data_IF_910117567272
#
_entry.id   IF_910117567272
#
_cell.length_a   1.000
_cell.length_b   1.000
_cell.length_c   1.000
_cell.angle_alpha   90.00
_cell.angle_beta   90.00
_cell.angle_gamma   90.00
#
_symmetry.space_group_name_H-M   'P 1'
#
loop_
_entity.id
_entity.type
_entity.pdbx_description
1 polymer ?
#
# COMPACT_ATOMS: atom_id res chain seq x y z
N UNK A 1 4.92 -1.81 -50.58
CA UNK A 1 5.17 -1.56 -49.18
C UNK A 1 4.18 -1.13 -48.56
N UNK A 2 3.67 -1.66 -46.83
CA UNK A 2 2.44 -1.79 -46.32
C UNK A 2 2.36 0.07 -45.97
N UNK A 3 1.45 0.69 -46.30
CA UNK A 3 1.48 1.56 -46.09
C UNK A 3 0.92 2.03 -44.57
N UNK A 4 1.91 2.93 -44.13
CA UNK A 4 2.49 3.44 -42.60
C UNK A 4 1.02 4.06 -42.48
N UNK A 5 -0.07 3.63 -42.06
CA UNK A 5 -1.55 4.71 -41.79
C UNK A 5 -0.43 5.47 -40.73
N UNK A 6 -1.57 6.50 -40.33
CA UNK A 6 -1.09 8.34 -39.92
C UNK A 6 -0.61 7.25 -38.25
N UNK A 7 0.61 7.89 -38.42
CA UNK A 7 1.42 7.73 -37.24
C UNK A 7 0.65 8.45 -35.68
N UNK A 8 -0.19 7.68 -34.75
CA UNK A 8 -0.63 8.28 -33.75
C UNK A 8 0.47 8.49 -32.56
N UNK A 9 1.18 9.57 -32.60
CA UNK A 9 2.55 9.64 -31.61
C UNK A 9 1.98 9.53 -30.02
N UNK A 10 0.64 10.08 -29.86
CA UNK A 10 0.45 9.23 -28.32
C UNK A 10 0.06 7.98 -27.92
N UNK A 11 0.09 7.17 -29.08
CA UNK A 11 0.11 5.54 -28.94
C UNK A 11 1.35 5.11 -27.75
N UNK A 12 2.34 5.27 -28.16
CA UNK A 12 3.54 4.80 -27.22
C UNK A 12 3.35 5.54 -25.40
N UNK A 13 2.30 6.58 -25.13
CA UNK A 13 2.05 6.45 -24.23
C UNK A 13 1.23 6.08 -23.44
N UNK A 14 0.91 4.72 -23.77
CA UNK A 14 -0.25 3.89 -23.46
C UNK A 14 1.03 2.37 -23.33
N UNK A 15 1.53 2.45 -22.47
CA UNK A 15 2.81 1.23 -22.27
C UNK A 15 2.24 -0.04 -22.67
N UNK A 16 2.97 -0.60 -22.83
CA UNK A 16 2.90 -2.22 -22.54
C UNK A 16 2.32 -3.11 -21.39
N UNK A 17 1.66 -4.01 -21.11
CA UNK A 17 1.47 -4.59 -19.79
C UNK A 17 0.62 -3.69 -18.74
N UNK A 18 0.39 -2.38 -19.23
CA UNK A 18 -0.57 -1.34 -18.25
C UNK A 18 -1.46 -0.48 -19.19
N UNK A 19 -1.86 0.39 -18.77
CA UNK A 19 -3.38 0.24 -18.78
C UNK A 19 -3.29 2.59 -18.68
N UNK A 20 -4.46 2.76 -19.34
CA UNK A 20 -4.71 4.55 -19.14
C UNK A 20 -5.93 4.63 -18.95
N UNK A 21 -6.65 5.73 -18.35
CA UNK A 21 -7.83 6.01 -18.88
C UNK A 21 -7.99 6.90 -19.89
N UNK A 22 -9.59 6.92 -20.75
CA UNK A 22 -9.68 7.43 -21.35
C UNK A 22 -9.38 9.10 -21.49
N UNK A 23 -10.45 9.32 -19.79
CA UNK A 23 -9.86 10.78 -19.57
C UNK A 23 -8.86 11.45 -19.28
N UNK A 24 -7.73 10.57 -19.09
CA UNK A 24 -6.68 10.89 -18.86
C UNK A 24 -5.78 11.06 -20.57
N UNK A 25 -6.02 9.97 -21.32
CA UNK A 25 -5.59 10.46 -22.71
C UNK A 25 -6.23 11.94 -23.23
N UNK A 26 -7.33 12.14 -23.09
CA UNK A 26 -8.18 13.20 -23.39
C UNK A 26 -7.24 14.56 -22.85
N UNK A 27 -7.57 14.99 -21.41
CA UNK A 27 -6.63 15.89 -20.92
C UNK A 27 -5.00 15.99 -20.96
N UNK A 28 -4.33 14.97 -20.61
CA UNK A 28 -3.10 15.29 -20.34
C UNK A 28 -2.71 14.91 -21.57
N UNK A 29 -2.74 14.05 -22.64
CA UNK A 29 -2.52 13.83 -23.60
C UNK A 29 -2.50 14.55 -24.51
N UNK A 30 -4.17 15.40 -24.67
CA UNK A 30 -4.47 16.09 -25.71
C UNK A 30 -5.32 15.17 -26.62
N UNK A 31 -5.56 13.77 -26.65
CA UNK A 31 -5.51 13.36 -27.36
C UNK A 31 -7.21 13.41 -28.01
N UNK A 32 -7.57 13.17 -29.52
CA UNK A 32 -9.40 13.66 -29.66
C UNK A 32 -9.92 12.19 -29.54
N UNK A 33 -11.42 12.34 -28.99
CA UNK A 33 -12.09 11.55 -28.81
C UNK A 33 -12.17 10.83 -29.97
N UNK A 34 -12.16 11.48 -31.49
CA UNK A 34 -12.14 10.46 -32.46
C UNK A 34 -11.09 9.73 -32.53
N UNK A 35 -9.87 10.57 -32.40
CA UNK A 35 -8.37 9.21 -32.81
C UNK A 35 -7.91 8.32 -31.88
N UNK A 36 -9.27 8.42 -30.45
CA UNK A 36 -9.54 7.25 -29.47
C UNK A 36 -10.10 5.93 -29.77
N UNK A 37 -11.73 6.50 -30.59
CA UNK A 37 -12.44 5.49 -30.90
C UNK A 37 -11.99 4.88 -32.49
N UNK A 38 -10.61 5.51 -33.01
CA UNK A 38 -10.50 4.84 -33.82
C UNK A 38 -9.23 3.87 -34.10
N UNK A 39 -8.62 4.32 -32.84
CA UNK A 39 -7.53 2.98 -32.11
C UNK A 39 -8.13 1.52 -31.65
N UNK A 40 -9.30 2.20 -31.14
CA UNK A 40 -10.26 1.04 -30.82
C UNK A 40 -10.74 0.25 -31.57
N UNK A 41 -11.18 0.75 -32.62
CA UNK A 41 -12.19 0.07 -33.72
C UNK A 41 -10.77 -0.70 -34.58
N UNK A 42 -9.78 0.02 -34.76
CA UNK A 42 -8.69 -0.68 -36.05
C UNK A 42 -7.53 -1.86 -34.73
N UNK A 43 -8.22 -2.12 -33.32
CA UNK A 43 -7.62 -2.61 -32.14
C UNK A 43 -6.48 -2.64 -32.19
N UNK A 44 -5.58 -1.53 -31.98
CA UNK A 44 -4.67 -0.93 -31.47
C UNK A 44 -4.29 -0.55 -30.04
N UNK A 45 -5.56 -0.43 -29.43
CA UNK A 45 -6.03 -0.60 -28.19
C UNK A 45 -7.14 -1.44 -27.66
N UNK A 46 -7.32 -1.92 -26.75
CA UNK A 46 -8.35 -2.65 -25.86
C UNK A 46 -8.91 -2.01 -25.02
N UNK A 47 -10.36 -2.16 -24.79
CA UNK A 47 -11.00 -1.98 -23.18
C UNK A 47 -10.87 -2.68 -22.56
N UNK A 48 -10.24 -2.65 -20.97
CA UNK A 48 -10.00 -3.75 -20.40
C UNK A 48 -11.59 -2.76 -19.51
N UNK A 49 -11.98 -2.17 -18.95
CA UNK A 49 -13.24 -1.93 -17.87
C UNK A 49 -13.88 -0.55 -18.89
N UNK A 50 -15.00 0.04 -18.69
CA UNK A 50 -15.58 1.41 -19.03
C UNK A 50 -15.01 2.37 -18.80
N UNK A 51 -14.06 3.19 -19.98
CA UNK A 51 -13.31 4.49 -19.79
C UNK A 51 -11.66 3.76 -19.38
N UNK A 52 -10.92 2.53 -19.63
CA UNK A 52 -9.92 2.02 -18.98
C UNK A 52 -9.88 1.45 -20.35
N UNK A 53 -8.39 1.31 -20.91
CA UNK A 53 -7.64 1.40 -22.35
C UNK A 53 -6.18 0.68 -22.37
N UNK A 54 -5.89 0.09 -22.76
CA UNK A 54 -4.53 -0.92 -22.84
C UNK A 54 -4.09 -1.62 -24.11
N UNK A 55 -2.89 -1.30 -24.70
CA UNK A 55 -2.21 -1.83 -25.86
C UNK A 55 -2.97 -3.56 -25.76
N UNK A 56 -2.96 -3.91 -26.51
CA UNK A 56 -2.95 -5.09 -26.43
C UNK A 56 -1.87 -6.52 -26.89
N UNK A 57 -1.70 -7.96 -26.52
CA UNK A 57 -0.84 -8.57 -26.99
C UNK A 57 -0.02 -8.52 -25.39
N UNK A 58 0.12 -7.70 -24.68
CA UNK A 58 0.71 -8.06 -23.67
C UNK A 58 -0.77 -8.12 -22.15
N UNK A 59 -0.58 -9.17 -21.44
CA UNK A 59 -1.25 -8.98 -20.32
C UNK A 59 -1.30 -7.91 -19.06
N UNK A 60 -2.30 -6.99 -18.60
CA UNK A 60 -1.87 -6.25 -17.46
C UNK A 60 -1.89 -6.98 -16.20
N UNK A 61 -0.74 -7.05 -15.96
CA UNK A 61 -0.30 -7.72 -14.43
C UNK A 61 -0.88 -6.55 -13.19
N UNK A 62 -0.99 -7.17 -12.08
CA UNK A 62 -1.19 -6.25 -10.87
C UNK A 62 -0.08 -5.07 -10.87
N UNK A 63 1.37 -5.34 -11.20
CA UNK A 63 2.21 -4.10 -11.24
C UNK A 63 2.56 -3.35 -12.09
N UNK A 64 1.69 -3.88 -13.11
CA UNK A 64 1.12 -3.01 -14.33
C UNK A 64 0.34 -2.00 -13.93
N UNK A 65 -0.92 -2.42 -13.12
CA UNK A 65 -1.57 -1.92 -12.62
C UNK A 65 -1.47 -0.11 -11.69
N UNK A 66 0.00 -1.29 -10.64
CA UNK A 66 0.22 0.31 -9.63
C UNK A 66 1.02 0.81 -10.51
N UNK A 67 1.90 0.52 -11.61
CA UNK A 67 2.23 1.76 -12.16
C UNK A 67 1.64 2.71 -12.86
N UNK A 68 0.44 1.83 -13.50
CA UNK A 68 -0.28 2.72 -14.33
C UNK A 68 -1.32 3.72 -13.59
N UNK A 69 -1.50 3.55 -12.23
CA UNK A 69 -1.80 4.26 -10.77
C UNK A 69 -1.29 5.83 -11.00
N UNK A 70 0.19 5.35 -9.96
CA UNK A 70 1.42 5.98 -9.84
C UNK A 70 1.44 7.08 -11.09
N UNK A 71 1.42 6.97 -12.21
CA UNK A 71 1.61 7.80 -14.03
C UNK A 71 0.32 8.79 -13.87
N UNK A 72 -1.03 8.17 -13.69
CA UNK A 72 -1.95 8.42 -13.45
C UNK A 72 -2.54 9.89 -13.00
N UNK A 73 -2.43 9.00 -11.18
CA UNK A 73 -3.00 9.74 -10.64
C UNK A 73 -2.03 10.71 -10.20
N UNK A 74 -2.27 11.96 -9.26
CA UNK A 74 -1.62 12.95 -9.12
C UNK A 74 -1.39 12.80 -7.59
N UNK A 75 -1.47 11.67 -7.19
CA UNK A 75 -1.27 10.97 -5.74
C UNK A 75 -0.21 9.92 -5.82
N UNK A 76 0.31 9.53 -4.40
CA UNK A 76 1.33 8.70 -4.34
C UNK A 76 -0.03 7.43 -4.05
N UNK A 77 0.63 6.20 -4.69
CA UNK A 77 0.27 4.73 -4.61
C UNK A 77 0.95 3.77 -4.82
N UNK A 78 0.85 3.39 -3.45
CA UNK A 78 1.89 2.31 -3.08
C UNK A 78 1.20 0.85 -2.49
N UNK A 79 2.06 -0.37 -2.98
CA UNK A 79 1.77 -1.63 -2.59
C UNK A 79 2.41 -1.79 -0.91
N UNK A 80 1.77 -1.86 0.23
CA UNK A 80 2.20 -2.05 1.42
C UNK A 80 1.02 -3.00 2.09
N UNK A 81 1.21 -2.98 3.95
CA UNK A 81 0.31 -4.04 4.88
C UNK A 81 1.15 -5.14 4.56
N UNK A 82 0.10 -5.73 4.91
CA UNK A 82 0.51 -7.38 4.67
C UNK A 82 0.70 -7.36 3.09
N UNK A 83 0.76 -7.04 2.45
CA UNK A 83 1.17 -8.02 0.91
C UNK A 83 2.90 -7.27 0.79
N UNK A 84 3.06 -5.98 1.22
CA UNK A 84 4.64 -5.28 1.49
C UNK A 84 5.26 -6.69 2.25
N UNK A 85 4.70 -6.59 3.50
CA UNK A 85 5.37 -8.14 4.65
C UNK A 85 5.37 -9.61 3.93
N UNK A 86 4.73 -9.78 3.10
CA UNK A 86 4.39 -11.35 2.30
C UNK A 86 5.47 -11.15 1.22
N UNK A 87 5.92 -10.09 0.54
CA UNK A 87 7.01 -9.66 -0.45
C UNK A 87 8.23 -9.59 0.16
N UNK A 88 8.07 -9.08 1.71
CA UNK A 88 9.33 -9.18 2.45
C UNK A 88 9.67 -10.39 2.93
N UNK A 89 9.03 -11.87 2.75
CA UNK A 89 8.79 -12.75 3.66
C UNK A 89 8.56 -12.91 5.02
N UNK A 90 8.30 -11.99 5.55
CA UNK A 90 7.37 -11.71 6.85
C UNK A 90 6.09 -12.31 7.02
N UNK A 91 5.24 -12.39 6.49
CA UNK A 91 4.18 -12.97 6.46
C UNK A 91 3.95 -14.59 5.72
N UNK A 92 3.90 -15.55 6.80
CA UNK A 92 4.55 -16.82 6.57
C UNK A 92 2.55 -17.19 6.11
N UNK A 93 2.01 -16.97 6.36
CA UNK A 93 0.58 -17.12 6.29
C UNK A 93 0.64 -16.64 4.48
N UNK A 94 0.75 -17.71 4.00
CA UNK A 94 0.52 -17.59 2.67
C UNK A 94 -1.26 -16.82 2.11
N UNK A 95 -1.03 -15.99 1.72
CA UNK A 95 -2.32 -14.76 1.64
C UNK A 95 -3.10 -15.54 0.17
N UNK A 96 -3.73 -17.10 0.03
CA UNK A 96 -4.20 -17.37 -1.00
C UNK A 96 -5.32 -16.56 -1.69
N UNK A 97 -5.81 -15.61 -0.90
CA UNK A 97 -7.16 -14.89 -0.77
C UNK A 97 -6.88 -13.94 -2.51
N UNK A 98 -5.74 -13.80 -3.10
CA UNK A 98 -5.41 -13.01 -4.53
C UNK A 98 -5.50 -11.62 -3.99
N UNK A 99 -5.62 -11.24 -2.49
CA UNK A 99 -5.81 -9.66 -2.13
C UNK A 99 -4.10 -9.01 -2.62
N UNK A 100 -4.51 -7.61 -2.99
CA UNK A 100 -3.30 -6.96 -2.88
C UNK A 100 -3.81 -5.74 -2.49
N UNK A 101 -3.10 -5.23 -1.11
CA UNK A 101 -2.93 -3.84 -0.63
C UNK A 101 -2.50 -2.66 -0.96
N UNK A 102 -3.10 -1.69 -1.41
CA UNK A 102 -2.99 -0.27 -1.89
C UNK A 102 -2.97 0.62 -1.12
N UNK A 103 -2.43 1.42 -0.87
CA UNK A 103 -2.47 2.44 0.15
C UNK A 103 -1.87 3.97 -0.77
N UNK A 104 -3.35 4.84 -0.52
CA UNK A 104 -2.86 6.14 -1.21
C UNK A 104 -3.93 6.94 -0.16
N UNK A 105 -3.17 8.69 -0.72
CA UNK A 105 -4.06 9.65 0.22
C UNK A 105 -5.08 9.94 -0.94
N UNK A 106 -5.19 9.74 -2.14
CA UNK A 106 -6.77 9.57 -2.81
C UNK A 106 -7.43 8.90 -2.89
N UNK A 107 -8.77 8.88 -2.90
CA UNK A 107 -9.72 7.98 -2.86
C UNK A 107 -9.60 6.89 -3.92
N UNK A 108 -10.29 5.92 -3.79
CA UNK A 108 -10.12 4.46 -4.49
C UNK A 108 -10.37 4.94 -5.84
N UNK A 109 -10.07 4.75 -6.90
CA UNK A 109 -11.04 4.92 -8.16
C UNK A 109 -12.01 3.69 -8.55
N UNK A 110 -13.37 4.43 -9.19
CA UNK A 110 -14.45 3.88 -9.62
C UNK A 110 -14.36 2.55 -9.84
N UNK A 111 -13.45 2.55 -11.16
CA UNK A 111 -13.32 1.70 -11.71
C UNK A 111 -11.63 0.36 -11.73
N UNK A 112 -11.49 0.39 -10.64
CA UNK A 112 -10.01 0.03 -10.37
C UNK A 112 -11.02 -1.33 -9.91
N UNK A 113 -11.72 -1.96 -9.00
CA UNK A 113 -12.40 -2.59 -8.94
C UNK A 113 -12.94 -3.86 -10.20
N UNK A 114 -13.37 -2.96 -11.45
CA UNK A 114 -13.83 -3.29 -12.41
C UNK A 114 -12.85 -4.01 -13.97
N UNK A 115 -11.26 -3.70 -13.44
CA UNK A 115 -10.75 -4.49 -14.43
C UNK A 115 -10.47 -5.63 -14.29
N UNK A 116 -10.31 -6.66 -15.11
CA UNK A 116 -10.20 -8.06 -15.83
C UNK A 116 -9.34 -8.91 -15.15
N UNK A 117 -9.20 -8.91 -13.75
CA UNK A 117 -7.95 -8.75 -12.82
C UNK A 117 -8.76 -10.39 -12.14
N UNK A 118 -7.42 -11.27 -11.85
CA UNK A 118 -7.72 -11.83 -10.43
C UNK A 118 -7.16 -11.85 -9.54
N UNK A 119 -6.28 -10.76 -9.26
CA UNK A 119 -6.35 -9.51 -8.34
C UNK A 119 -7.41 -8.92 -7.55
N UNK A 120 -7.29 -9.44 -6.01
CA UNK A 120 -8.52 -8.46 -5.54
C UNK A 120 -8.12 -7.49 -4.55
N UNK A 121 -8.06 -6.16 -5.43
CA UNK A 121 -7.48 -4.86 -4.78
C UNK A 121 -7.92 -4.30 -3.79
N UNK A 122 -7.29 -4.05 -2.25
CA UNK A 122 -8.28 -3.60 -1.47
C UNK A 122 -7.12 -2.23 -1.38
N UNK A 123 -8.42 -1.32 -1.08
CA UNK A 123 -7.68 0.30 -1.20
C UNK A 123 -8.29 0.35 0.41
N UNK A 124 -6.57 1.47 0.49
CA UNK A 124 -6.31 1.70 2.06
C UNK A 124 -6.51 3.58 1.94
N UNK A 125 -7.44 4.36 2.32
CA UNK A 125 -6.97 5.28 2.88
C UNK A 125 -6.06 6.36 3.84
N UNK A 126 -4.77 7.13 3.75
CA UNK A 126 -3.70 6.62 4.82
C UNK A 126 -3.75 8.00 5.33
N UNK A 127 -4.56 8.75 4.62
CA UNK A 127 -4.25 9.96 5.57
C UNK A 127 -4.78 10.13 7.27
N UNK A 128 -5.35 9.20 7.45
CA UNK A 128 -5.86 9.03 9.09
C UNK A 128 -4.26 8.23 9.59
N UNK A 129 -3.78 7.84 9.35
CA UNK A 129 -2.37 7.08 9.46
C UNK A 129 -1.17 8.03 9.35
N UNK A 130 -0.87 8.26 8.19
CA UNK A 130 -0.04 9.09 8.02
C UNK A 130 0.04 10.56 7.70
N UNK A 131 0.95 11.64 8.09
CA UNK A 131 1.38 12.90 7.71
C UNK A 131 1.99 12.98 6.30
N UNK A 132 1.55 13.10 5.10
CA UNK A 132 2.08 12.72 3.82
C UNK A 132 3.74 13.40 3.73
N UNK A 133 3.95 14.49 3.89
CA UNK A 133 5.16 15.09 3.85
C UNK A 133 6.39 14.35 4.68
N UNK A 134 5.95 13.81 6.22
CA UNK A 134 6.45 13.14 6.51
C UNK A 134 6.80 11.91 6.11
N UNK A 135 5.73 11.07 6.04
CA UNK A 135 6.08 9.94 5.03
C UNK A 135 7.38 9.63 4.40
N UNK A 136 6.62 10.72 2.77
CA UNK A 136 7.52 10.80 1.75
C UNK A 136 9.18 11.28 2.25
N UNK A 137 9.21 11.89 3.49
CA UNK A 137 10.45 12.20 4.18
C UNK A 137 11.27 11.20 5.11
N UNK A 138 10.55 10.19 5.06
CA UNK A 138 11.00 8.79 5.98
C UNK A 138 11.89 8.18 5.53
N UNK A 139 12.13 8.23 3.82
CA UNK A 139 12.54 7.18 3.16
C UNK A 139 12.13 5.28 3.29
N UNK A 140 11.08 5.82 3.49
CA UNK A 140 10.59 4.09 3.73
C UNK A 140 9.77 3.53 2.72
N UNK A 141 9.70 4.05 1.65
CA UNK A 141 9.41 3.67 0.31
C UNK A 141 10.27 3.03 -0.47
N UNK A 142 10.51 1.82 -1.75
CA UNK A 142 11.57 1.80 -2.09
C UNK A 142 10.41 1.71 -3.48
N UNK A 143 11.32 1.79 -4.48
CA UNK A 143 11.00 1.77 -5.51
C UNK A 143 11.13 0.40 -6.86
N UNK A 144 9.94 -0.50 -7.57
CA UNK A 144 10.09 -1.78 -8.21
C UNK A 144 10.07 -1.12 -9.51
N UNK A 145 10.75 -1.79 -10.28
CA UNK A 145 11.03 -1.31 -11.55
C UNK A 145 9.65 -2.42 -11.94
N UNK A 146 8.81 -1.95 -13.28
CA UNK A 146 8.22 -2.25 -14.00
C UNK A 146 8.27 -1.69 -15.14
N UNK A 147 9.02 -2.47 -16.11
CA UNK A 147 9.13 -2.42 -17.57
C UNK A 147 10.19 -1.21 -17.98
N UNK A 148 9.20 0.40 -17.99
CA UNK A 148 10.22 1.46 -18.33
C UNK A 148 9.44 2.46 -17.44
N UNK A 149 8.55 2.17 -16.16
CA UNK A 149 7.93 2.61 -15.35
C UNK A 149 8.64 2.07 -13.88
N UNK A 150 8.02 3.02 -13.03
CA UNK A 150 8.55 2.28 -11.19
C UNK A 150 7.07 2.03 -10.91
N UNK A 151 7.17 1.48 -9.49
CA UNK A 151 6.27 1.51 -8.37
C UNK A 151 6.65 1.77 -7.19
N UNK A 152 5.70 2.16 -6.28
CA UNK A 152 6.06 2.11 -4.96
C UNK A 152 5.64 0.35 -4.04
N UNK A 153 6.29 0.31 -2.85
CA UNK A 153 6.23 -0.71 -2.41
C UNK A 153 6.83 -0.15 -0.57
N UNK A 154 6.27 -0.28 0.27
CA UNK A 154 6.29 -0.07 1.38
C UNK A 154 7.37 -0.80 2.31
N UNK A 155 8.35 -0.19 2.95
CA UNK A 155 9.44 -1.34 3.72
C UNK A 155 8.50 -1.80 5.25
N UNK A 156 9.34 -2.89 5.29
CA UNK A 156 8.39 -3.46 6.66
C UNK A 156 8.01 -2.58 7.44
N UNK A 157 8.94 -1.70 8.05
CA UNK A 157 8.65 -0.97 9.23
C UNK A 157 7.59 -0.32 8.91
N UNK A 158 7.36 0.66 7.77
CA UNK A 158 6.17 0.84 7.12
C UNK A 158 5.03 0.26 7.21
N UNK A 159 4.76 -0.92 6.77
CA UNK A 159 4.02 -2.11 6.58
C UNK A 159 3.23 -2.45 7.44
N UNK A 160 4.36 -3.22 8.65
CA UNK A 160 3.77 -3.45 9.78
C UNK A 160 3.20 -2.14 10.48
N UNK A 161 3.06 -1.03 10.12
CA UNK A 161 2.32 0.20 11.22
C UNK A 161 1.25 0.02 10.34
N UNK A 162 1.17 -0.10 9.07
CA UNK A 162 -0.58 0.27 8.05
C UNK A 162 -0.76 -0.98 8.76
N UNK A 163 -0.39 -2.54 9.15
CA UNK A 163 -1.13 -3.84 9.34
C UNK A 163 -1.94 -3.34 10.95
N UNK A 164 -1.04 -2.46 11.89
CA UNK A 164 -2.02 -2.55 13.20
C UNK A 164 -2.90 -1.49 13.33
N UNK A 165 -3.25 -1.06 11.81
CA UNK A 165 -4.87 -0.03 11.86
C UNK A 165 -5.58 -1.54 11.59
N UNK A 166 -5.79 -2.23 11.00
CA UNK A 166 -6.41 -3.43 11.13
C UNK A 166 -6.83 -4.50 12.11
N UNK A 167 -5.65 -4.20 13.29
CA UNK A 167 -6.04 -4.09 14.48
C UNK A 167 -6.79 -4.09 15.37
N UNK A 168 -7.87 -4.60 15.98
CA UNK A 168 -7.34 -6.16 15.63
C UNK A 168 -9.09 -6.62 14.60
N UNK A 169 -9.57 -6.10 13.66
CA UNK A 169 -10.79 -6.35 12.99
C UNK A 169 -10.72 -7.13 11.79
N UNK A 170 -9.39 -6.96 10.96
CA UNK A 170 -9.16 -7.97 9.65
C UNK A 170 -7.60 -8.50 10.13
N UNK A 171 -6.87 -8.16 11.41
CA UNK A 171 -5.83 -8.58 11.65
C UNK A 171 -6.05 -9.05 13.18
N UNK A 172 -5.72 -10.31 13.76
CA UNK A 172 -5.86 -10.13 14.95
C UNK A 172 -4.41 -10.25 16.06
N UNK A 173 -4.31 -10.16 17.02
CA UNK A 173 -3.39 -9.98 18.00
C UNK A 173 -2.54 -10.80 17.72
N UNK A 174 -2.91 -12.19 17.69
CA UNK A 174 -1.89 -13.31 17.51
C UNK A 174 -1.36 -13.04 16.09
N UNK A 175 -1.50 -12.45 15.21
CA UNK A 175 -1.47 -12.59 13.51
C UNK A 175 -0.06 -11.00 13.45
N UNK A 176 -0.62 -9.94 13.77
CA UNK A 176 0.19 -8.86 14.75
C UNK A 176 1.65 -9.48 15.25
N UNK A 177 1.57 -10.13 16.69
CA UNK A 177 2.21 -10.64 17.24
C UNK A 177 3.50 -11.78 16.34
N UNK A 178 3.05 -12.62 15.60
CA UNK A 178 3.55 -13.63 14.94
C UNK A 178 4.33 -12.62 13.89
N UNK A 179 3.99 -11.58 13.17
CA UNK A 179 4.21 -10.83 12.16
C UNK A 179 5.69 -9.91 12.89
N UNK A 180 5.70 -9.73 14.09
CA UNK A 180 6.61 -8.80 14.58
C UNK A 180 7.31 -9.76 15.24
N UNK A 181 7.13 -11.17 15.60
CA UNK A 181 8.32 -12.17 15.89
C UNK A 181 9.41 -12.32 14.53
N UNK A 182 8.88 -12.28 13.42
CA UNK A 182 9.95 -12.07 12.27
C UNK A 182 11.04 -11.25 12.02
N UNK A 183 10.47 -10.02 12.87
CA UNK A 183 10.73 -8.59 12.70
C UNK A 183 12.38 -8.09 13.38
N UNK A 184 13.35 -9.49 13.43
CA UNK A 184 14.63 -8.99 14.35
C UNK A 184 15.06 -8.04 13.90
N UNK A 185 15.22 -7.98 12.26
CA UNK A 185 16.05 -6.43 11.80
C UNK A 185 15.56 -5.67 11.28
N UNK A 186 15.09 -4.96 11.90
CA UNK A 186 13.99 -3.72 11.29
C UNK A 186 15.15 -2.57 11.86
N UNK A 187 14.93 -1.49 11.15
CA UNK A 187 15.73 -0.24 10.91
C UNK A 187 15.59 1.36 12.08
N UNK A 188 15.68 0.95 13.08
CA UNK A 188 15.88 1.90 14.36
C UNK A 188 15.26 3.64 13.62
N UNK A 189 16.48 4.11 12.41
CA UNK A 189 16.12 5.18 12.10
C UNK A 189 14.78 5.23 11.07
N UNK A 190 14.53 4.29 10.40
CA UNK A 190 13.53 4.41 9.63
C UNK A 190 12.20 4.40 10.58
N UNK A 191 12.08 3.21 11.37
CA UNK A 191 11.03 3.78 12.76
C UNK A 191 10.80 4.70 13.21
N UNK A 192 11.97 5.42 13.96
CA UNK A 192 11.82 6.93 14.56
C UNK A 192 11.35 7.79 13.60
N UNK A 193 11.53 8.15 11.91
CA UNK A 193 11.04 8.68 10.95
C UNK A 193 9.43 8.39 10.79
N UNK A 194 9.21 7.09 11.20
CA UNK A 194 7.82 6.65 10.50
C UNK A 194 7.17 6.71 11.77
N UNK A 195 7.39 6.60 13.30
CA UNK A 195 6.91 6.75 14.27
C UNK A 195 6.26 8.06 14.66
N UNK A 196 7.40 9.12 13.65
CA UNK A 196 6.90 10.85 14.21
C UNK A 196 5.64 11.25 12.75
N UNK A 197 6.00 10.35 11.66
CA UNK A 197 5.21 10.71 10.82
C UNK A 197 3.36 10.48 10.99
N UNK A 198 3.73 8.83 11.90
CA UNK A 198 2.49 8.72 12.25
C UNK A 198 1.56 9.66 13.24
N UNK A 199 0.39 9.76 12.91
CA UNK A 199 -0.62 10.81 13.39
C UNK A 199 -1.48 9.81 13.99
N UNK A 200 -1.20 8.36 14.40
CA UNK A 200 -2.93 7.33 14.84
C UNK A 200 -1.74 7.13 16.27
N UNK A 201 -2.24 7.63 17.30
CA UNK A 201 -1.86 6.94 18.83
C UNK A 201 -2.55 5.49 18.95
N UNK A 202 -3.19 5.12 18.75
CA UNK A 202 -3.22 3.42 18.92
C UNK A 202 -2.56 2.88 18.23
N UNK A 203 -1.88 2.95 16.75
CA UNK A 203 -1.01 2.02 15.86
C UNK A 203 0.36 2.23 16.55
N UNK A 204 0.49 3.03 17.07
CA UNK A 204 2.04 3.91 17.94
C UNK A 204 1.94 2.67 19.32
N UNK A 205 0.61 2.64 19.93
CA UNK A 205 0.59 2.13 21.64
C UNK A 205 0.95 0.47 21.13
N UNK A 206 0.33 0.37 19.89
CA UNK A 206 0.49 -0.98 19.57
C UNK A 206 1.77 -2.10 19.56
N UNK A 207 2.64 -0.87 18.44
CA UNK A 207 3.27 -1.22 17.50
C UNK A 207 4.54 -0.88 19.12
N UNK A 208 4.13 -0.36 20.07
CA UNK A 208 5.11 -0.37 21.18
C UNK A 208 4.89 -1.87 21.76
N UNK A 209 3.52 -2.12 22.11
CA UNK A 209 3.31 -3.35 22.88
C UNK A 209 3.98 -4.42 22.44
N UNK A 210 3.92 -4.80 21.12
CA UNK A 210 4.48 -5.70 20.21
C UNK A 210 5.89 -5.84 20.19
N UNK A 211 6.64 -4.32 20.17
CA UNK A 211 8.33 -4.83 19.98
C UNK A 211 8.84 -4.87 21.58
N UNK A 212 7.73 -4.82 22.33
CA UNK A 212 8.37 -5.22 24.02
C UNK A 212 8.48 -6.65 24.12
N UNK A 213 7.50 -7.48 23.79
CA UNK A 213 7.31 -8.13 23.84
C UNK A 213 8.76 -9.46 23.24
N UNK A 214 9.01 -8.53 22.01
CA UNK A 214 9.42 -9.76 21.51
C UNK A 214 11.48 -8.89 21.85
N UNK A 215 11.83 -8.02 22.41
CA UNK A 215 12.93 -7.72 23.06
C UNK A 215 14.08 -7.67 22.05
N UNK A 216 14.10 -7.01 20.85
CA UNK A 216 14.93 -7.03 19.86
C UNK A 216 15.98 -6.03 20.13
N UNK A 217 16.91 -6.06 19.26
CA UNK A 217 18.04 -5.18 19.71
C UNK A 217 17.71 -3.57 18.96
N UNK A 218 17.36 -3.75 18.28
CA UNK A 218 16.43 -2.06 17.49
C UNK A 218 15.54 -1.23 18.53
N UNK A 219 14.81 -2.71 19.04
CA UNK A 219 14.00 -1.37 19.71
C UNK A 219 14.28 -0.59 20.94
N UNK A 220 15.75 -1.16 21.69
CA UNK A 220 16.29 -0.39 22.91
C UNK A 220 16.35 0.91 22.09
N UNK A 221 16.66 1.15 20.49
CA UNK A 221 16.84 2.59 19.93
C UNK A 221 15.79 3.46 20.37
N UNK A 222 14.49 3.49 20.91
CA UNK A 222 13.74 3.71 20.36
C UNK A 222 12.81 4.12 21.64
N UNK A 223 13.09 5.39 22.46
CA UNK A 223 12.18 5.82 23.45
C UNK A 223 10.79 6.14 23.22
N UNK A 224 9.42 5.31 23.77
CA UNK A 224 8.57 5.88 23.62
C UNK A 224 7.72 7.21 24.10
N UNK A 225 8.84 8.04 24.79
CA UNK A 225 8.71 9.62 25.23
C UNK A 225 9.34 10.29 23.99
N UNK A 226 9.50 10.11 23.29
CA UNK A 226 9.78 10.88 21.69
C UNK A 226 8.42 11.02 20.87
N UNK A 227 7.57 10.18 21.15
CA UNK A 227 6.59 10.32 20.40
C UNK A 227 4.97 10.68 20.81
N UNK A 228 3.97 10.87 20.63
CA UNK A 228 2.95 11.13 20.62
C UNK A 228 1.92 10.07 21.07
N UNK A 229 1.90 9.53 22.54
CA UNK A 229 1.31 8.39 22.38
C UNK A 229 -0.12 8.76 23.30
N UNK A 230 -0.41 10.35 22.82
CA UNK A 230 -1.83 10.68 23.43
C UNK A 230 -1.97 10.28 24.79
N UNK A 231 -2.89 10.46 25.66
CA UNK A 231 -3.32 10.24 26.96
C UNK A 231 -4.38 9.67 27.04
N UNK A 232 -4.93 8.81 28.18
CA UNK A 232 -5.84 8.26 28.89
C UNK A 232 -5.99 6.66 27.85
N UNK A 233 -7.05 6.04 28.54
CA UNK A 233 -7.26 4.53 27.74
C UNK A 233 -7.72 4.59 26.56
N UNK A 234 -7.23 3.69 25.88
CA UNK A 234 -7.84 3.10 24.56
C UNK A 234 -8.10 1.56 24.44
N UNK A 235 -9.61 1.44 24.18
CA UNK A 235 -10.67 0.43 24.27
C UNK A 235 -9.86 -0.24 22.46
N UNK A 236 -9.36 -1.77 22.47
CA UNK A 236 -8.44 -2.57 21.13
C UNK A 236 -8.69 -3.50 21.36
N UNK A 237 -8.66 -4.46 22.36
CA UNK A 237 -9.54 -5.80 22.76
C UNK A 237 -10.90 -5.51 23.54
N UNK A 238 -11.90 -5.56 22.55
CA UNK A 238 -13.36 -5.61 23.99
C UNK A 238 -12.91 -6.86 25.11
N UNK A 239 -13.21 -6.49 25.94
CA UNK A 239 -12.99 -7.37 27.28
C UNK A 239 -12.00 -8.29 27.42
N UNK A 240 -11.37 -7.40 26.99
CA UNK A 240 -9.49 -7.58 27.24
C UNK A 240 -9.21 -7.19 28.70
N UNK A 241 -7.55 -7.62 28.73
CA UNK A 241 -7.38 -6.62 30.03
C UNK A 241 -6.13 -5.38 29.46
N UNK A 242 -6.25 -4.28 30.41
CA UNK A 242 -5.36 -3.14 30.19
C UNK A 242 -3.78 -3.35 30.63
N UNK A 243 -3.37 -2.87 29.47
CA UNK A 243 -1.95 -3.08 29.48
C UNK A 243 -1.57 -1.62 30.31
N UNK A 244 -0.72 -1.66 31.39
CA UNK A 244 -0.39 -0.67 32.19
C UNK A 244 0.51 0.49 31.65
N UNK A 245 1.46 -0.08 30.52
CA UNK A 245 2.71 0.75 30.32
C UNK A 245 1.96 1.61 29.03
N UNK A 246 1.20 0.68 28.34
CA UNK A 246 0.99 1.62 26.75
C UNK A 246 -1.05 2.11 27.09
N UNK A 247 -1.27 1.34 28.01
CA UNK A 247 -3.12 2.18 28.46
C UNK A 247 -3.31 1.93 27.18
N UNK A 248 -3.33 0.28 26.51
CA UNK A 248 -4.44 -0.22 25.41
C UNK A 248 -5.13 -1.67 26.20
N UNK A 249 -6.26 -1.79 26.05
CA UNK A 249 -7.07 -3.47 26.30
C UNK A 249 -6.26 -3.78 25.26
N UNK A 250 -6.11 -5.35 25.96
CA UNK A 250 -5.51 -6.16 24.83
C UNK A 250 -6.37 -7.79 25.52
N UNK A 251 -5.95 -8.67 24.48
CA UNK A 251 -6.61 -10.06 25.03
C UNK A 251 -6.00 -10.93 25.98
N UNK A 252 -6.82 -11.34 26.61
CA UNK A 252 -6.58 -11.96 28.07
C UNK A 252 -5.05 -12.97 28.32
N UNK A 253 -4.78 -13.09 26.80
CA UNK A 253 -3.77 -14.24 26.72
C UNK A 253 -2.53 -13.76 26.18
N UNK A 254 -2.62 -11.85 26.05
CA UNK A 254 -1.63 -11.34 25.56
C UNK A 254 -1.11 -10.67 26.90
N UNK A 255 -1.40 -10.55 27.95
CA UNK A 255 -1.41 -10.18 29.61
C UNK A 255 -0.73 -10.49 30.42
N UNK A 256 0.86 -10.04 30.31
CA UNK A 256 1.68 -10.83 31.05
C UNK A 256 1.42 -11.98 31.25
N UNK A 257 2.76 -12.69 30.45
CA UNK A 257 4.12 -13.85 31.06
C UNK A 257 4.85 -12.84 31.89
N UNK A 258 4.49 -12.89 32.93
CA UNK A 258 5.40 -12.22 34.15
C UNK A 258 6.55 -13.34 33.96
#
# INVERSE_FOLDING_TARGET
MPDAGPQQPWLPLVHHGQFVTRQWLLERAGVSVHALDNALKSGKLESLARGVVARPGVPVTWEGVVASLNRMLDALVYVGGLSALSEAGLNHYLDFSGRLHLYSFAPEPPWLKKLPLKTDFVWHRTGRLWDEQALLASNSLREMPFASDLWQMASAEQAFLEVLMDVPGNVSFEHADNLMQGMSALSPRRLDALLKACRHVRVKRLFFFFADRHGYAWRNRLDPRDYDLGAGKRVVAEGGKLDPTYLITVPRDFHGQE
#
